data_IF_716825090724
#
_entry.id   IF_716825090724
#
_cell.length_a   1.000
_cell.length_b   1.000
_cell.length_c   1.000
_cell.angle_alpha   90.00
_cell.angle_beta   90.00
_cell.angle_gamma   90.00
#
_symmetry.space_group_name_H-M   'P 1'
#
loop_
_entity.id
_entity.type
_entity.pdbx_description
1 polymer ?
#
# COMPACT_ATOMS: atom_id res chain seq x y z
N UNK A 1 -13.59 18.77 2.57
CA UNK A 1 -13.13 19.09 3.39
C UNK A 1 -11.51 19.10 2.50
N UNK A 2 -10.70 19.95 2.70
CA UNK A 2 -9.36 20.26 1.95
C UNK A 2 -8.36 20.10 2.88
N UNK A 3 -7.65 18.74 3.56
CA UNK A 3 -6.25 18.36 4.18
C UNK A 3 -5.30 19.23 3.90
N UNK A 4 -4.90 19.27 2.47
CA UNK A 4 -4.05 19.91 1.83
C UNK A 4 -3.80 21.29 1.49
N UNK A 5 -4.78 22.11 1.50
CA UNK A 5 -4.58 23.57 0.82
C UNK A 5 -4.01 24.68 2.27
N UNK A 6 -3.69 24.50 3.12
CA UNK A 6 -3.54 25.40 4.25
C UNK A 6 -1.77 25.50 3.94
N UNK A 7 -1.48 26.34 4.21
CA UNK A 7 0.32 26.74 4.05
C UNK A 7 1.48 26.47 4.53
N UNK A 8 1.32 26.62 6.29
CA UNK A 8 1.48 25.68 7.34
C UNK A 8 0.84 24.52 8.01
N UNK A 9 2.33 23.98 8.71
CA UNK A 9 1.90 22.36 9.12
C UNK A 9 0.70 22.10 10.10
N UNK A 10 0.55 23.30 11.32
CA UNK A 10 -0.46 23.52 12.10
C UNK A 10 -1.72 23.26 11.64
N UNK A 11 -2.20 24.23 10.67
CA UNK A 11 -3.26 24.19 10.06
C UNK A 11 -3.57 23.08 9.35
N UNK A 12 -2.51 22.40 8.53
CA UNK A 12 -2.12 20.81 8.07
C UNK A 12 -3.01 20.02 9.14
N UNK A 13 -2.24 20.33 10.13
CA UNK A 13 -2.75 19.09 11.44
C UNK A 13 -4.06 19.41 12.15
N UNK A 14 -4.63 20.72 12.35
CA UNK A 14 -5.76 20.91 12.81
C UNK A 14 -7.19 20.53 11.94
N UNK A 15 -6.76 20.92 10.51
CA UNK A 15 -7.69 20.46 9.12
C UNK A 15 -7.95 18.94 9.45
N UNK A 16 -6.33 18.34 9.45
CA UNK A 16 -6.64 16.61 9.71
C UNK A 16 -7.72 16.35 10.87
N UNK A 17 -7.61 17.39 12.06
CA UNK A 17 -7.63 16.05 12.75
C UNK A 17 -9.70 16.27 12.69
N UNK A 18 -10.27 17.73 12.30
CA UNK A 18 -11.20 17.68 12.56
C UNK A 18 -12.01 16.74 11.05
N UNK A 19 -11.03 16.54 10.02
CA UNK A 19 -11.21 15.40 8.74
C UNK A 19 -11.58 13.86 9.71
N UNK A 20 -10.48 13.77 10.20
CA UNK A 20 -10.69 12.38 11.33
C UNK A 20 -11.83 12.13 11.92
N UNK A 21 -12.18 12.84 12.68
CA UNK A 21 -13.45 13.02 13.51
C UNK A 21 -14.40 12.82 12.92
N UNK A 22 -15.00 13.48 12.12
CA UNK A 22 -15.49 13.19 11.12
C UNK A 22 -15.75 12.11 9.82
N UNK A 23 -14.32 11.97 9.61
CA UNK A 23 -15.03 10.44 9.00
C UNK A 23 -14.95 9.22 10.18
N UNK A 24 -14.37 9.15 11.28
CA UNK A 24 -14.88 8.47 12.12
C UNK A 24 -16.39 8.03 12.28
N UNK A 25 -17.27 9.26 12.47
CA UNK A 25 -18.56 9.60 12.34
C UNK A 25 -19.37 8.73 11.26
N UNK A 26 -18.82 9.06 10.12
CA UNK A 26 -19.10 8.25 8.62
C UNK A 26 -19.00 7.18 8.60
N UNK A 27 -17.84 6.26 9.13
CA UNK A 27 -17.40 5.45 9.27
C UNK A 27 -18.45 3.78 10.03
N UNK A 28 -18.76 4.80 11.28
CA UNK A 28 -20.14 4.44 12.15
C UNK A 28 -21.29 3.97 11.61
N UNK A 29 -21.77 5.01 10.06
CA UNK A 29 -22.95 4.74 9.78
C UNK A 29 -23.44 3.27 9.21
N UNK A 30 -24.53 3.06 9.17
CA UNK A 30 -24.92 1.39 9.15
C UNK A 30 -24.73 1.22 7.76
N UNK A 31 -24.66 1.91 6.83
CA UNK A 31 -24.44 1.51 5.21
C UNK A 31 -23.08 2.12 4.69
N UNK A 32 -22.36 2.17 5.83
CA UNK A 32 -21.03 2.24 5.17
C UNK A 32 -20.24 1.33 3.61
N UNK A 33 -20.98 0.19 4.30
CA UNK A 33 -19.98 -0.82 3.55
C UNK A 33 -20.98 -0.75 2.30
N UNK A 34 -21.77 0.19 1.46
CA UNK A 34 -22.85 0.07 0.58
C UNK A 34 -22.18 1.32 -0.14
N UNK A 35 -21.50 2.51 0.52
CA UNK A 35 -21.57 3.78 0.12
C UNK A 35 -19.79 3.88 -0.97
N UNK A 36 -19.38 4.17 -1.38
CA UNK A 36 -18.66 4.28 -3.01
C UNK A 36 -18.11 5.90 -2.36
N UNK A 37 -16.82 5.61 -2.54
CA UNK A 37 -15.64 6.81 -2.11
C UNK A 37 -14.70 6.39 -3.57
N UNK A 38 -14.97 5.92 -4.60
CA UNK A 38 -14.07 6.06 -5.19
C UNK A 38 -13.98 7.47 -6.32
N UNK A 39 -14.59 8.70 -6.29
CA UNK A 39 -14.32 9.84 -6.09
C UNK A 39 -13.63 10.73 -4.94
N UNK A 40 -13.28 10.27 -3.67
CA UNK A 40 -12.44 10.80 -2.88
C UNK A 40 -11.05 10.69 -3.11
N UNK A 41 -10.59 12.02 -3.57
CA UNK A 41 -9.09 12.31 -3.36
C UNK A 41 -8.32 12.54 -2.72
N UNK A 42 -8.84 12.58 -1.69
CA UNK A 42 -8.24 12.62 -0.52
C UNK A 42 -7.98 11.97 0.50
N UNK A 43 -8.40 10.74 0.36
CA UNK A 43 -8.20 9.57 1.16
C UNK A 43 -8.44 8.44 0.03
N UNK A 44 -7.90 7.06 0.64
CA UNK A 44 -8.29 6.18 -0.34
C UNK A 44 -9.53 4.90 0.74
N UNK A 45 -10.50 4.15 0.04
CA UNK A 45 -11.18 3.24 0.78
C UNK A 45 -11.21 1.96 0.19
N UNK A 46 -10.46 0.97 0.56
CA UNK A 46 -10.21 0.03 -0.19
C UNK A 46 -11.22 -1.33 0.65
N UNK A 47 -12.26 -2.10 -0.11
CA UNK A 47 -13.27 -2.60 0.85
C UNK A 47 -12.47 -4.48 0.30
N UNK A 48 -12.83 -5.34 1.02
CA UNK A 48 -12.68 -6.78 0.79
C UNK A 48 -14.16 -7.19 -0.18
N UNK A 49 -14.00 -8.08 -0.61
CA UNK A 49 -14.75 -8.55 -1.74
C UNK A 49 -16.42 -9.28 -0.84
N UNK A 50 -15.32 -9.74 0.22
CA UNK A 50 -16.67 -10.28 0.99
C UNK A 50 -17.85 -9.59 1.92
N UNK A 51 -16.97 -7.70 2.19
CA UNK A 51 -17.40 -6.78 2.87
C UNK A 51 -17.29 -7.32 4.06
N UNK A 52 -16.51 -7.70 4.75
CA UNK A 52 -16.27 -8.48 6.13
C UNK A 52 -15.15 -6.91 6.70
N UNK A 53 -14.56 -6.40 5.96
CA UNK A 53 -13.64 -5.56 6.17
C UNK A 53 -13.43 -4.18 5.49
N UNK A 54 -13.21 -2.53 5.73
CA UNK A 54 -12.41 -1.84 4.67
C UNK A 54 -11.23 -1.50 5.42
N UNK A 55 -10.07 -0.92 4.42
CA UNK A 55 -9.02 0.21 5.43
C UNK A 55 -9.41 0.99 4.49
N UNK A 56 -9.03 2.54 5.42
CA UNK A 56 -8.97 3.64 4.79
C UNK A 56 -7.64 4.23 5.01
N UNK A 57 -7.22 4.56 4.45
CA UNK A 57 -5.93 5.50 4.76
C UNK A 57 -5.58 6.93 3.78
N UNK A 58 -4.96 7.91 4.56
CA UNK A 58 -4.58 8.73 4.39
C UNK A 58 -3.35 9.52 4.38
N UNK A 59 -3.29 10.52 4.69
CA UNK A 59 -1.83 11.48 4.75
C UNK A 59 -1.98 13.19 4.59
N UNK A 60 -0.81 13.54 5.61
CA UNK A 60 -0.80 15.05 5.69
C UNK A 60 1.13 15.23 5.18
N UNK A 61 0.87 15.85 3.91
CA UNK A 61 2.33 16.11 3.39
C UNK A 61 3.13 18.35 4.55
N UNK A 62 3.85 17.50 5.03
CA UNK A 62 4.47 18.64 5.74
C UNK A 62 5.06 19.73 5.03
N UNK A 63 5.21 20.87 5.09
CA UNK A 63 6.47 21.38 4.82
C UNK A 63 8.05 21.75 4.54
N UNK A 64 8.37 20.56 5.32
CA UNK A 64 9.82 20.36 5.10
C UNK A 64 10.28 19.06 4.08
N UNK A 65 8.56 18.50 3.15
CA UNK A 65 8.54 17.63 2.52
C UNK A 65 8.46 16.03 3.51
N UNK A 66 8.21 16.48 4.53
CA UNK A 66 8.15 14.60 5.03
C UNK A 66 6.40 14.75 5.20
N UNK A 67 6.29 13.19 5.41
CA UNK A 67 4.42 13.19 5.30
C UNK A 67 4.29 12.60 7.08
N UNK A 68 2.66 12.48 7.37
CA UNK A 68 2.02 11.85 8.76
C UNK A 68 1.54 10.96 7.82
N UNK A 69 1.29 9.72 8.02
CA UNK A 69 0.14 9.13 7.39
C UNK A 69 -0.73 8.82 8.42
N UNK A 70 -2.29 8.22 8.10
CA UNK A 70 -3.34 7.73 9.35
C UNK A 70 -3.91 7.01 8.23
N UNK A 71 -5.05 5.90 9.57
CA UNK A 71 -5.73 5.39 8.56
C UNK A 71 -6.78 4.68 9.90
N UNK A 72 -8.01 3.56 9.18
CA UNK A 72 -8.76 2.73 9.87
C UNK A 72 -9.02 1.77 8.95
N UNK A 73 -9.41 0.80 10.15
CA UNK A 73 -9.24 -0.25 9.77
C UNK A 73 -10.78 -1.08 10.62
N UNK A 74 -11.82 -0.74 9.28
CA UNK A 74 -13.80 -0.81 9.74
C UNK A 74 -13.55 -2.45 9.87
N UNK A 75 -13.74 -3.36 10.77
CA UNK A 75 -14.64 -4.74 10.44
C UNK A 75 -16.14 -4.80 11.09
N UNK A 76 -16.33 -5.72 10.02
CA UNK A 76 -18.36 -6.00 10.50
C UNK A 76 -18.01 -7.09 11.44
N UNK A 77 -18.76 -6.86 12.31
CA UNK A 77 -18.98 -8.48 13.18
C UNK A 77 -20.85 -8.77 12.53
N UNK A 78 -20.73 -9.91 11.99
CA UNK A 78 -22.11 -10.62 11.57
C UNK A 78 -22.72 -10.61 12.63
N UNK A 79 -22.47 -11.41 14.02
CA UNK A 79 -23.10 -11.64 14.89
C UNK A 79 -23.30 -11.07 15.90
N UNK A 80 -22.65 -9.86 16.41
CA UNK A 80 -22.96 -8.78 16.92
C UNK A 80 -23.90 -7.79 15.86
N UNK A 81 -24.27 -7.58 14.67
CA UNK A 81 -24.26 -6.78 13.92
C UNK A 81 -23.75 -5.45 13.76
N UNK A 82 -22.92 -5.61 13.99
CA UNK A 82 -21.87 -4.13 14.93
C UNK A 82 -20.52 -3.85 13.89
N UNK A 83 -20.41 -2.93 13.93
CA UNK A 83 -19.19 -2.47 13.47
C UNK A 83 -17.70 -1.87 13.98
N UNK A 84 -16.78 -2.45 13.93
CA UNK A 84 -15.27 -2.39 14.88
C UNK A 84 -14.04 -1.24 14.28
N UNK A 85 -13.81 -0.08 14.33
CA UNK A 85 -13.03 0.88 14.19
C UNK A 85 -12.00 0.79 14.95
N UNK A 86 -11.03 0.13 14.01
CA UNK A 86 -9.41 0.56 14.54
C UNK A 86 -8.69 1.03 13.78
N UNK A 87 -8.17 2.32 14.93
CA UNK A 87 -7.37 3.29 14.27
C UNK A 87 -5.81 3.14 14.13
N UNK A 88 -5.72 3.44 13.08
CA UNK A 88 -4.12 3.15 12.49
C UNK A 88 -2.59 4.38 13.04
N UNK A 89 -1.57 3.43 13.79
CA UNK A 89 -0.99 4.37 14.38
C UNK A 89 0.82 4.28 13.64
N UNK A 90 0.93 5.51 13.00
CA UNK A 90 2.17 5.25 11.64
C UNK A 90 3.28 5.17 13.22
N UNK A 91 4.13 4.59 12.77
CA UNK A 91 5.29 3.83 13.95
C UNK A 91 6.53 4.07 12.97
N UNK A 92 6.44 4.31 11.56
CA UNK A 92 7.72 4.59 11.02
C UNK A 92 8.90 4.69 11.56
N UNK A 93 8.79 5.71 12.33
CA UNK A 93 10.46 6.64 12.85
C UNK A 93 10.73 5.60 14.05
N UNK A 94 9.69 4.63 14.64
CA UNK A 94 10.22 3.42 15.46
C UNK A 94 10.45 1.88 14.90
N UNK A 95 10.05 2.17 13.73
CA UNK A 95 10.11 0.74 13.26
C UNK A 95 11.98 0.64 12.89
N UNK A 96 12.98 -0.27 13.79
CA UNK A 96 14.21 -0.53 12.71
C UNK A 96 14.23 -1.57 11.48
N UNK A 97 13.83 -2.18 11.62
CA UNK A 97 13.47 -3.20 10.34
C UNK A 97 12.21 -3.55 10.07
N UNK A 98 11.22 -2.70 9.72
CA UNK A 98 9.76 -2.96 8.60
C UNK A 98 9.75 -4.09 8.19
N UNK A 99 10.85 -4.69 7.26
CA UNK A 99 10.65 -5.78 6.41
C UNK A 99 10.34 -6.88 6.85
N UNK A 100 11.20 -7.13 8.24
CA UNK A 100 11.13 -7.81 9.14
C UNK A 100 10.49 -8.63 9.82
N UNK A 101 9.06 -7.66 10.14
CA UNK A 101 8.42 -7.89 11.91
C UNK A 101 6.78 -7.87 11.32
N UNK A 102 6.05 -8.70 11.21
CA UNK A 102 4.19 -8.23 12.08
C UNK A 102 4.08 -7.47 13.02
N UNK A 103 3.15 -6.36 12.05
CA UNK A 103 2.59 -4.97 12.97
C UNK A 103 1.17 -5.65 13.23
N UNK A 104 0.98 -4.65 13.95
CA UNK A 104 -0.57 -4.38 14.44
C UNK A 104 -1.04 -2.87 13.73
N UNK A 105 -1.97 -2.53 14.60
CA UNK A 105 -2.36 -0.83 14.71
C UNK A 105 -2.11 -0.13 15.29
N UNK A 106 -0.94 -0.72 16.12
CA UNK A 106 -0.26 0.22 17.02
C UNK A 106 1.40 0.92 16.76
N UNK A 107 2.04 -0.34 15.83
CA UNK A 107 3.03 -0.28 15.20
C UNK A 107 3.25 -0.42 13.70
N UNK A 108 1.50 0.09 13.23
CA UNK A 108 1.89 0.23 11.60
C UNK A 108 2.82 0.67 11.07
N UNK A 109 3.03 0.43 9.73
CA UNK A 109 4.08 1.06 8.88
C UNK A 109 3.64 2.18 8.36
N UNK A 110 2.61 2.76 8.44
CA UNK A 110 1.84 3.88 7.46
C UNK A 110 2.46 3.67 6.03
N UNK A 111 1.26 3.24 4.87
CA UNK A 111 1.02 4.01 3.81
C UNK A 111 0.02 4.16 3.35
N UNK A 112 -0.42 5.15 2.01
CA UNK A 112 -1.55 5.40 1.35
C UNK A 112 -1.55 4.43 0.77
N UNK A 113 -2.46 3.10 0.23
CA UNK A 113 -3.12 2.18 0.10
C UNK A 113 -3.77 2.95 -0.97
N UNK A 114 -3.40 2.14 -2.70
CA UNK A 114 -4.81 2.46 -3.47
C UNK A 114 -5.46 1.41 -4.16
N UNK A 115 -4.74 0.43 -3.75
CA UNK A 115 -5.05 -1.37 -4.14
C UNK A 115 -5.23 -2.02 -2.88
N UNK A 116 -6.28 -3.14 -3.45
CA UNK A 116 -6.51 -4.13 -2.28
C UNK A 116 -6.88 -5.40 -3.20
N UNK A 117 -5.38 -6.04 -3.29
CA UNK A 117 -5.04 -7.28 -3.82
C UNK A 117 -5.85 -8.79 -3.24
N UNK A 118 -6.66 -9.50 -3.92
CA UNK A 118 -7.47 -10.76 -2.49
C UNK A 118 -7.52 -11.43 -3.79
N UNK A 119 -6.78 -12.53 -3.70
CA UNK A 119 -5.99 -13.98 -4.26
C UNK A 119 -6.71 -15.43 -2.96
N UNK A 120 -7.60 -16.29 -3.54
CA UNK A 120 -8.03 -17.23 -2.99
C UNK A 120 -7.12 -18.43 -3.15
N UNK A 121 -6.82 -18.70 -2.67
CA UNK A 121 -5.61 -20.66 -2.29
C UNK A 121 -6.18 -21.58 -1.68
N UNK A 122 -6.61 -22.75 -1.98
CA UNK A 122 -7.47 -23.57 -1.08
C UNK A 122 -8.55 -22.85 -0.46
N UNK A 123 -8.68 -22.82 0.96
CA UNK A 123 -9.88 -22.14 1.64
C UNK A 123 -9.17 -21.13 1.77
N UNK A 124 -8.20 -20.36 1.90
CA UNK A 124 -7.30 -19.00 2.40
C UNK A 124 -8.08 -18.23 1.47
N UNK A 125 -8.02 -16.99 2.05
CA UNK A 125 -8.08 -15.80 1.65
C UNK A 125 -7.25 -14.66 1.88
N UNK A 126 -6.09 -14.93 0.60
CA UNK A 126 -4.85 -13.90 0.53
C UNK A 126 -4.91 -12.38 0.55
N UNK A 127 -4.72 -11.73 1.19
CA UNK A 127 -5.02 -9.95 0.92
C UNK A 127 -3.76 -9.51 0.59
N UNK A 128 -3.19 -8.51 0.22
CA UNK A 128 -2.03 -8.12 -0.15
C UNK A 128 -2.54 -6.44 -0.53
N UNK A 129 -1.76 -5.36 0.08
CA UNK A 129 -2.24 -4.14 -0.18
C UNK A 129 -1.30 -3.21 -0.99
N UNK A 130 -1.37 -2.36 -1.50
CA UNK A 130 -0.04 -1.51 -2.92
C UNK A 130 -0.55 -0.40 -2.71
N UNK A 131 0.93 -0.15 -2.01
CA UNK A 131 0.91 1.35 -1.25
C UNK A 131 1.58 2.15 -1.71
N UNK A 132 1.51 3.33 -1.64
CA UNK A 132 2.58 4.69 -1.70
C UNK A 132 2.88 5.24 -0.51
N UNK A 133 4.11 5.58 -0.24
CA UNK A 133 4.51 6.31 0.84
C UNK A 133 5.56 7.61 0.19
N UNK A 134 5.26 8.56 0.45
CA UNK A 134 6.48 9.76 0.96
C UNK A 134 7.09 9.90 2.05
N UNK A 135 8.40 9.83 1.73
CA UNK A 135 9.26 9.43 2.90
C UNK A 135 10.03 11.02 3.11
N UNK A 136 10.55 11.86 2.35
CA UNK A 136 11.36 13.45 2.46
C UNK A 136 11.33 13.75 1.61
N UNK A 137 12.27 15.08 1.13
CA UNK A 137 12.25 15.78 0.14
C UNK A 137 12.98 14.70 -0.83
N UNK A 138 13.53 14.01 -0.94
CA UNK A 138 14.32 13.47 -1.81
C UNK A 138 14.11 12.01 -2.80
N UNK A 139 13.73 11.08 -1.72
CA UNK A 139 13.09 9.93 -1.84
C UNK A 139 10.95 9.46 -1.31
N UNK A 140 10.74 8.50 -2.26
CA UNK A 140 9.59 8.05 -2.23
C UNK A 140 9.61 6.79 -2.23
N UNK A 141 8.71 6.24 -1.54
CA UNK A 141 8.54 4.46 -0.97
C UNK A 141 7.20 3.98 -2.26
N UNK A 142 7.22 2.61 -2.60
CA UNK A 142 6.42 1.94 -2.80
C UNK A 142 6.05 0.63 -1.37
N UNK A 143 5.00 0.23 -1.65
CA UNK A 143 5.11 -1.08 -0.03
C UNK A 143 3.86 -2.08 -0.73
N UNK A 144 4.25 -2.97 -0.51
CA UNK A 144 3.66 -4.28 -0.46
C UNK A 144 3.43 -5.08 0.34
N UNK A 145 2.54 -5.07 1.13
CA UNK A 145 1.72 -5.27 2.31
C UNK A 145 0.92 -6.54 2.61
N UNK A 146 1.54 -7.50 3.13
CA UNK A 146 -0.16 -8.55 3.49
C UNK A 146 -0.75 -8.32 4.61
N UNK A 147 -2.02 -8.23 4.79
CA UNK A 147 -3.35 -7.78 5.23
C UNK A 147 -3.77 -9.24 6.09
N UNK A 148 -3.95 -9.36 7.21
CA UNK A 148 -5.33 -10.05 7.90
C UNK A 148 -5.69 -9.50 8.96
N UNK A 149 -7.20 -9.93 8.93
CA UNK A 149 -7.74 -9.73 9.98
C UNK A 149 -7.62 -11.06 10.64
N UNK A 150 -7.40 -10.94 12.13
CA UNK A 150 -7.46 -12.08 13.01
C UNK A 150 -8.22 -11.22 14.41
N UNK A 151 -9.16 -12.14 15.00
CA UNK A 151 -10.23 -11.32 16.03
C UNK A 151 -10.16 -9.93 16.03
N UNK A 152 -11.26 -9.60 14.92
CA UNK A 152 -11.45 -8.20 14.08
C UNK A 152 -10.50 -7.40 14.55
N UNK A 153 -8.75 -7.68 14.32
CA UNK A 153 -7.77 -6.76 14.29
C UNK A 153 -7.20 -7.10 12.96
N UNK A 154 -6.65 -5.54 12.62
CA UNK A 154 -6.02 -5.84 11.44
C UNK A 154 -4.05 -6.26 11.87
N UNK A 155 -3.62 -7.65 11.03
CA UNK A 155 -2.02 -7.70 11.25
C UNK A 155 -1.82 -7.64 9.74
N UNK A 156 -0.55 -6.81 9.60
CA UNK A 156 -0.09 -6.49 8.50
C UNK A 156 1.24 -7.06 8.54
N UNK A 157 2.01 -7.80 7.48
CA UNK A 157 2.99 -8.37 7.37
C UNK A 157 3.08 -9.79 7.41
N UNK A 158 3.28 -10.60 6.54
CA UNK A 158 3.64 -12.30 6.62
C UNK A 158 4.47 -12.64 5.69
N UNK A 159 5.00 -13.84 6.19
CA UNK A 159 6.40 -14.37 5.28
C UNK A 159 5.68 -15.54 4.47
N UNK A 160 5.20 -14.40 3.01
CA UNK A 160 4.53 -15.37 1.59
C UNK A 160 5.44 -14.52 0.71
N UNK A 161 6.09 -13.59 0.82
CA UNK A 161 7.49 -13.61 -0.20
C UNK A 161 8.30 -14.75 -0.52
N UNK A 162 8.75 -15.08 -1.38
CA UNK A 162 9.88 -15.62 -1.31
C UNK A 162 10.91 -15.00 -2.64
N UNK A 163 11.90 -14.65 -2.18
CA UNK A 163 13.05 -14.12 -2.79
C UNK A 163 14.58 -15.03 -2.68
N UNK A 164 15.46 -14.77 -3.84
CA UNK A 164 16.84 -15.45 -3.29
C UNK A 164 17.42 -15.22 -2.08
N UNK A 165 17.17 -16.17 -1.21
CA UNK A 165 17.66 -16.09 -0.01
C UNK A 165 17.13 -14.92 1.43
N UNK A 166 15.99 -14.56 0.86
CA UNK A 166 14.64 -14.30 2.01
C UNK A 166 13.37 -14.37 1.58
N UNK A 167 13.31 -14.19 3.08
CA UNK A 167 11.71 -13.75 3.39
C UNK A 167 10.88 -13.04 3.75
N UNK A 168 10.54 -11.93 3.15
CA UNK A 168 10.17 -10.40 4.24
C UNK A 168 8.65 -10.77 4.32
N UNK A 169 8.20 -9.75 4.97
CA UNK A 169 7.07 -9.70 5.70
C UNK A 169 6.12 -8.92 5.14
N UNK A 170 6.96 -7.63 4.43
CA UNK A 170 6.99 -7.04 3.22
C UNK A 170 7.75 -5.89 2.48
N UNK A 171 7.28 -5.99 1.46
CA UNK A 171 8.17 -5.40 0.47
C UNK A 171 8.04 -3.62 0.19
N UNK A 172 9.28 -3.28 0.37
CA UNK A 172 9.72 -1.71 0.92
C UNK A 172 10.62 -1.46 -0.48
N UNK A 173 9.93 -0.61 -1.54
CA UNK A 173 10.97 0.15 -2.58
C UNK A 173 11.42 1.41 -2.22
N UNK A 174 12.30 2.24 -2.21
CA UNK A 174 12.83 3.42 -2.01
C UNK A 174 13.17 4.07 -3.65
N UNK A 175 12.79 5.13 -3.99
CA UNK A 175 13.34 5.68 -5.17
C UNK A 175 12.96 7.24 -5.12
N UNK A 176 13.80 7.50 -5.96
CA UNK A 176 14.41 9.09 -6.36
C UNK A 176 12.57 10.26 -6.29
N UNK A 177 12.50 11.48 -5.46
CA UNK A 177 11.03 11.75 -5.60
C UNK A 177 10.92 12.17 -7.01
N UNK A 178 11.97 12.21 -7.86
CA UNK A 178 11.83 12.73 -8.84
C UNK A 178 11.38 11.99 -9.82
N UNK A 179 11.25 10.36 -9.85
CA UNK A 179 10.94 9.26 -10.40
C UNK A 179 9.60 8.97 -10.14
N UNK A 180 8.87 8.29 -10.62
CA UNK A 180 7.45 7.39 -10.63
C UNK A 180 7.88 6.16 -10.88
N UNK A 181 7.68 5.45 -9.90
CA UNK A 181 8.23 3.65 -10.08
C UNK A 181 6.28 3.00 -10.14
N UNK A 182 6.52 2.28 -11.16
CA UNK A 182 5.32 1.38 -11.31
C UNK A 182 5.01 0.38 -10.68
N UNK A 183 4.19 -0.02 -9.85
CA UNK A 183 4.07 -1.26 -9.04
C UNK A 183 2.44 -1.54 -9.14
N UNK A 184 2.03 -2.41 -10.14
CA UNK A 184 0.37 -2.93 -10.45
C UNK A 184 -0.10 -4.34 -10.11
N UNK A 185 -0.93 -4.71 -9.59
CA UNK A 185 -1.46 -6.34 -10.23
C UNK A 185 -2.32 -6.15 -11.87
N UNK A 186 -1.97 -7.66 -11.57
CA UNK A 186 -2.58 -8.06 -12.85
C UNK A 186 -3.11 -9.62 -11.97
N UNK A 187 -4.74 -9.75 -12.35
CA UNK A 187 -5.32 -11.14 -11.66
C UNK A 187 -5.04 -12.13 -12.79
N UNK A 188 -4.62 -12.05 -14.08
CA UNK A 188 -4.02 -12.99 -14.99
C UNK A 188 -3.46 -12.98 -15.90
N UNK A 189 -1.56 -12.12 -15.20
CA UNK A 189 -0.57 -11.94 -16.02
C UNK A 189 0.03 -13.60 -16.69
N UNK A 190 0.49 -13.37 -17.64
CA UNK A 190 1.26 -14.04 -18.37
C UNK A 190 2.95 -14.34 -18.68
N UNK A 191 3.59 -14.92 -18.56
CA UNK A 191 5.11 -14.86 -18.67
C UNK A 191 5.60 -15.89 -19.15
N UNK A 192 6.25 -15.86 -20.80
CA UNK A 192 6.64 -16.87 -21.17
C UNK A 192 5.30 -17.81 -21.56
N UNK A 193 6.03 -19.50 -21.40
CA UNK A 193 5.18 -20.45 -21.16
C UNK A 193 4.27 -20.80 -20.33
N UNK A 194 4.47 -20.29 -18.91
CA UNK A 194 3.95 -20.58 -17.61
C UNK A 194 2.28 -20.19 -18.14
N UNK A 195 1.69 -20.88 -17.34
CA UNK A 195 0.17 -20.83 -17.16
C UNK A 195 0.08 -19.39 -16.67
N UNK A 196 -1.38 -19.06 -16.91
CA UNK A 196 -1.36 -17.81 -16.19
C UNK A 196 -1.56 -17.66 -14.49
N UNK A 197 -1.81 -16.47 -14.04
CA UNK A 197 -1.52 -15.93 -12.76
C UNK A 197 -1.73 -15.10 -12.21
N UNK A 198 -2.07 -14.59 -10.98
CA UNK A 198 -2.44 -13.29 -10.32
C UNK A 198 -0.72 -13.29 -10.23
N UNK A 199 -0.05 -11.86 -10.30
CA UNK A 199 0.80 -11.17 -10.26
C UNK A 199 1.12 -9.67 -9.94
N UNK A 200 1.63 -9.31 -9.14
CA UNK A 200 2.51 -7.55 -9.09
C UNK A 200 3.75 -7.59 -9.86
N UNK A 201 3.26 -6.99 -10.49
CA UNK A 201 4.06 -6.17 -11.52
C UNK A 201 4.74 -5.14 -11.14
N UNK A 202 6.25 -5.14 -11.15
CA UNK A 202 6.87 -3.35 -11.11
C UNK A 202 7.99 -3.04 -11.43
N UNK A 203 7.85 -1.78 -11.80
CA UNK A 203 9.78 -1.03 -12.18
C UNK A 203 10.61 -1.69 -11.56
N UNK A 204 11.98 -2.02 -12.16
CA UNK A 204 13.29 -2.34 -11.38
C UNK A 204 13.77 -1.28 -11.34
N UNK A 205 14.13 -1.02 -10.03
CA UNK A 205 14.76 0.22 -9.51
C UNK A 205 16.54 -0.42 -9.68
N UNK A 206 17.00 0.94 -10.26
CA UNK A 206 18.45 1.21 -10.49
C UNK A 206 19.40 2.18 -10.33
N UNK A 207 20.82 2.36 -9.65
CA UNK A 207 20.87 3.77 -9.28
C UNK A 207 21.73 4.16 -10.60
N UNK A 208 21.21 5.30 -10.81
CA UNK A 208 21.58 6.31 -11.73
C UNK A 208 23.08 5.88 -12.37
N UNK A 209 24.06 6.19 -11.23
CA UNK A 209 25.42 5.58 -11.25
C UNK A 209 25.90 4.94 -10.35
N UNK A 210 26.96 3.90 -11.29
CA UNK A 210 27.39 2.82 -9.90
C UNK A 210 27.66 2.97 -8.89
N UNK A 211 28.57 4.24 -8.53
CA UNK A 211 29.19 4.70 -7.28
C UNK A 211 27.96 5.40 -6.27
N UNK A 212 27.08 5.92 -6.78
CA UNK A 212 25.46 6.06 -6.22
C UNK A 212 24.77 4.47 -5.34
N UNK A 213 24.93 3.34 -5.47
CA UNK A 213 24.59 2.58 -5.23
C UNK A 213 24.20 2.70 -3.58
N UNK A 214 23.15 2.24 -3.07
CA UNK A 214 22.50 2.34 -1.27
C UNK A 214 22.09 3.98 -1.59
N UNK A 215 22.44 4.74 -2.23
CA UNK A 215 21.67 5.63 -1.94
C UNK A 215 20.18 6.19 -2.62
N UNK A 216 19.23 5.46 -2.23
CA UNK A 216 17.48 5.85 -2.81
C UNK A 216 17.51 6.98 -3.34
N UNK A 217 17.70 7.84 -3.00
CA UNK A 217 17.69 9.31 -3.53
C UNK A 217 18.12 9.56 -5.77
N UNK A 218 18.69 9.06 -5.64
CA UNK A 218 19.12 8.35 -6.96
C UNK A 218 18.71 7.08 -7.64
N UNK A 219 17.39 6.51 -6.84
CA UNK A 219 17.25 5.18 -7.93
C UNK A 219 15.95 5.45 -8.30
N UNK A 220 16.17 5.12 -9.63
CA UNK A 220 15.37 5.17 -10.83
C UNK A 220 14.71 3.84 -11.36
N UNK A 221 13.47 3.81 -11.91
CA UNK A 221 12.56 2.94 -12.80
C UNK A 221 13.83 2.73 -13.86
N UNK A 222 14.37 1.33 -14.29
CA UNK A 222 15.37 0.64 -15.19
C UNK A 222 14.47 0.99 -16.52
N UNK A 223 14.84 1.25 -17.63
CA UNK A 223 13.48 1.60 -18.98
C UNK A 223 13.66 0.39 -19.15
N UNK A 224 11.57 -0.14 -19.31
CA UNK A 224 11.46 -1.30 -20.04
C UNK A 224 12.06 -2.86 -19.67
N UNK A 225 12.05 -2.23 -17.86
CA UNK A 225 12.97 -4.01 -17.28
C UNK A 225 11.71 -3.67 -15.74
N UNK A 226 10.94 -4.93 -16.29
CA UNK A 226 10.27 -5.29 -14.68
C UNK A 226 10.36 -6.38 -13.97
N UNK A 227 10.11 -6.79 -13.05
CA UNK A 227 10.10 -7.85 -12.01
C UNK A 227 8.89 -7.84 -11.61
N UNK A 228 8.13 -9.34 -10.84
CA UNK A 228 7.48 -9.33 -10.46
C UNK A 228 7.01 -10.41 -9.04
N UNK A 229 6.16 -10.36 -8.66
CA UNK A 229 5.84 -11.11 -7.41
C UNK A 229 4.73 -12.36 -8.34
N UNK A 230 5.03 -13.08 -8.47
CA UNK A 230 3.96 -14.58 -9.52
C UNK A 230 3.43 -15.26 -7.87
N UNK A 231 1.89 -14.94 -7.98
CA UNK A 231 1.42 -16.20 -6.77
C UNK A 231 1.16 -17.69 -7.60
N UNK A 232 2.09 -18.32 -6.20
CA UNK A 232 2.32 -19.72 -6.50
C UNK A 232 2.07 -20.16 -5.39
N UNK A 233 0.85 -21.35 -5.14
CA UNK A 233 0.68 -22.25 -4.21
C UNK A 233 0.46 -21.61 -2.51
N UNK A 234 0.05 -19.81 -2.39
CA UNK A 234 -0.06 -19.44 -1.39
C UNK A 234 1.26 -18.38 -0.99
N UNK A 235 2.05 -18.48 -2.20
CA UNK A 235 3.12 -17.60 -1.79
C UNK A 235 3.29 -16.91 -2.96
N UNK A 236 3.73 -15.40 -2.36
CA UNK A 236 4.13 -14.34 -3.91
C UNK A 236 5.67 -15.04 -4.49
N UNK A 237 6.48 -15.85 -4.94
CA UNK A 237 7.65 -15.92 -5.96
C UNK A 237 7.99 -14.53 -6.42
N UNK A 238 9.17 -14.06 -6.14
CA UNK A 238 9.76 -13.15 -7.06
C UNK A 238 10.54 -14.07 -8.85
N UNK A 239 9.79 -13.13 -9.36
CA UNK A 239 10.59 -13.24 -11.11
C UNK A 239 10.98 -12.16 -11.69
N UNK A 240 11.90 -12.13 -12.08
CA UNK A 240 12.52 -11.57 -12.58
C UNK A 240 12.84 -11.55 -14.15
N UNK A 241 12.87 -10.07 -14.71
CA UNK A 241 13.17 -9.80 -16.49
C UNK A 241 11.45 -10.47 -16.70
N UNK A 242 10.20 -9.88 -16.61
CA UNK A 242 9.32 -10.07 -16.98
C UNK A 242 9.06 -8.85 -17.83
N UNK A 243 8.17 -9.94 -19.48
CA UNK A 243 7.64 -9.25 -20.18
C UNK A 243 6.17 -8.27 -19.71
N UNK A 244 6.31 -7.53 -19.88
CA UNK A 244 4.77 -6.36 -19.17
C UNK A 244 4.50 -5.39 -20.37
N UNK A 245 5.58 -5.16 -21.45
CA UNK A 245 5.31 -4.40 -21.92
C UNK A 245 3.99 -4.00 -22.59
N UNK A 246 3.21 -5.30 -22.55
CA UNK A 246 1.93 -5.69 -23.70
C UNK A 246 0.67 -5.42 -22.53
N UNK A 247 0.85 -5.42 -21.18
CA UNK A 247 0.00 -5.19 -20.09
C UNK A 247 0.03 -3.92 -19.61
N UNK A 248 1.40 -3.48 -19.49
CA UNK A 248 1.03 -1.80 -19.27
C UNK A 248 0.25 -0.80 -19.82
N UNK A 249 -0.98 -0.64 -19.31
CA UNK A 249 -1.56 0.76 -19.81
C UNK A 249 -0.95 2.19 -19.71
N UNK A 250 -0.66 2.48 -20.10
CA UNK A 250 0.11 4.43 -19.55
C UNK A 250 -0.84 5.04 -19.19
N UNK A 251 -2.04 4.36 -19.15
CA UNK A 251 -2.67 5.11 -18.25
C UNK A 251 -2.97 4.62 -16.66
N UNK A 252 -2.33 3.80 -16.71
CA UNK A 252 -2.17 3.15 -15.10
C UNK A 252 -0.62 3.64 -14.62
N UNK A 253 -0.35 4.62 -14.39
CA UNK A 253 0.37 5.70 -13.67
C UNK A 253 -0.14 5.22 -12.24
N UNK A 254 0.47 4.92 -11.84
CA UNK A 254 0.80 5.39 -10.45
C UNK A 254 -0.24 6.15 -9.94
N UNK A 255 -1.37 6.02 -9.50
CA UNK A 255 -2.03 8.09 -8.97
C UNK A 255 -1.20 8.22 -7.16
N UNK A 256 0.46 8.50 -7.96
CA UNK A 256 0.69 9.78 -6.98
C UNK A 256 -0.08 10.62 -6.96
N UNK A 257 -0.49 10.56 -5.58
CA UNK A 257 -1.57 11.75 -5.38
C UNK A 257 -1.01 13.05 -5.22
N UNK A 258 -2.15 13.95 -6.45
CA UNK A 258 -1.74 15.36 -6.81
C UNK A 258 -0.79 16.23 -5.95
N UNK A 259 0.25 16.85 -6.65
CA UNK A 259 1.33 17.46 -5.82
C UNK A 259 0.50 18.89 -5.22
#
# INVERSE_FOLDING_TARGET
MRIIESSDNTSRLEANKVFTEALQLELLADNLFLKDFSLARTFSVLQNPDKTFRIVTWYVPFTNGTFLYFGFVVTRDNENKSVKITALNDQTPQLQQPEGSVLDANNWYGAFYYELVHVKYRRANHYVLLGWKGYDRNSRKRVIEPLTIVDKKPVFGDAVFEMQGSTPYRIIFEYSARASMGLNFYPEFAHGRRQRAPTIVFDRLVAMQSDLEGNFSFYVPEVNIFDAFRFYQGRWILEQDVDARAFINPALRPLNPAN
#
